data_IF_859495169030
#
_entry.id   IF_859495169030
#
_cell.length_a   1.000
_cell.length_b   1.000
_cell.length_c   1.000
_cell.angle_alpha   90.00
_cell.angle_beta   90.00
_cell.angle_gamma   90.00
#
_symmetry.space_group_name_H-M   'P 1'
#
loop_
_entity.id
_entity.type
_entity.pdbx_description
1 polymer ?
#
# COMPACT_ATOMS: atom_id res chain seq x y z
N UNK A 1 -6.58 -28.43 -11.63
CA UNK A 1 -6.90 -27.39 -10.20
C UNK A 1 -6.51 -26.17 -10.70
N UNK A 2 -7.38 -25.27 -11.01
CA UNK A 2 -6.67 -24.07 -10.69
C UNK A 2 -6.29 -23.46 -9.41
N UNK A 3 -5.02 -22.76 -9.41
CA UNK A 3 -4.67 -22.53 -8.19
C UNK A 3 -5.53 -21.46 -7.14
N UNK A 4 -5.53 -21.44 -6.22
CA UNK A 4 -6.26 -20.97 -5.71
C UNK A 4 -5.98 -19.33 -5.64
N UNK A 5 -7.04 -18.60 -5.48
CA UNK A 5 -6.61 -16.92 -5.42
C UNK A 5 -5.90 -16.41 -4.27
N UNK A 6 -4.77 -15.89 -4.18
CA UNK A 6 -4.05 -15.46 -2.74
C UNK A 6 -4.87 -13.84 -2.92
N UNK A 7 -5.32 -13.51 -1.67
CA UNK A 7 -6.00 -12.09 -1.15
C UNK A 7 -4.70 -11.59 -0.34
N UNK A 8 -3.86 -10.79 -0.77
CA UNK A 8 -2.81 -9.62 -0.23
C UNK A 8 -3.08 -8.55 0.04
N UNK A 9 -2.85 -7.90 1.15
CA UNK A 9 -3.53 -6.75 1.26
C UNK A 9 -1.88 -5.99 1.79
N UNK A 10 -2.23 -4.68 1.45
CA UNK A 10 -1.08 -3.43 1.43
C UNK A 10 -1.19 -3.22 3.79
N UNK A 11 -0.13 -3.17 3.23
CA UNK A 11 0.14 -2.63 5.38
C UNK A 11 0.65 -1.61 6.14
N UNK A 12 0.32 -0.21 5.90
CA UNK A 12 0.95 0.95 6.46
C UNK A 12 1.41 0.81 7.74
N UNK A 13 3.25 0.87 7.97
CA UNK A 13 3.44 0.50 8.88
C UNK A 13 3.68 2.01 10.03
N UNK A 14 3.26 3.15 9.41
CA UNK A 14 3.19 4.37 10.34
C UNK A 14 2.49 4.48 11.95
N UNK A 15 2.09 3.57 12.86
CA UNK A 15 1.41 3.31 14.19
C UNK A 15 2.04 2.82 14.63
N UNK A 16 3.16 2.80 14.48
CA UNK A 16 4.05 3.23 16.24
C UNK A 16 5.26 4.29 16.51
N UNK A 17 5.87 4.40 17.46
CA UNK A 17 6.62 5.50 17.42
C UNK A 17 8.30 5.30 16.65
N UNK A 18 8.63 5.97 15.61
CA UNK A 18 9.76 6.42 15.45
C UNK A 18 10.61 7.53 15.18
N UNK A 19 11.79 7.04 15.21
CA UNK A 19 12.78 8.36 15.80
C UNK A 19 12.72 9.55 14.75
N UNK A 20 12.46 9.53 13.37
CA UNK A 20 12.40 10.72 12.66
C UNK A 20 11.09 11.31 12.73
N UNK A 21 10.08 10.74 12.85
CA UNK A 21 8.72 11.25 13.12
C UNK A 21 8.38 11.83 14.77
N UNK A 22 9.78 11.82 15.80
CA UNK A 22 9.47 12.10 16.71
C UNK A 22 10.44 13.64 16.54
N UNK A 23 11.49 13.34 15.37
CA UNK A 23 12.13 14.48 15.52
C UNK A 23 11.23 15.56 14.74
N UNK A 24 10.26 15.06 13.81
CA UNK A 24 9.21 16.29 13.01
C UNK A 24 8.58 16.41 13.96
N UNK A 25 7.35 15.76 14.48
CA UNK A 25 6.21 16.14 15.37
C UNK A 25 6.24 15.67 16.53
N UNK A 26 7.28 15.87 17.32
CA UNK A 26 7.39 15.69 18.79
C UNK A 26 7.25 14.10 19.30
N UNK A 27 7.96 14.35 20.67
CA UNK A 27 7.86 13.02 21.39
C UNK A 27 6.85 12.32 21.19
N UNK A 28 6.99 10.69 21.57
CA UNK A 28 5.77 9.79 21.24
C UNK A 28 4.83 10.11 20.42
N UNK A 29 4.76 10.49 19.02
CA UNK A 29 4.00 11.21 17.89
C UNK A 29 4.27 9.49 16.91
N UNK A 30 2.50 9.45 16.81
CA UNK A 30 2.45 8.35 15.99
C UNK A 30 1.05 8.71 14.82
N UNK A 31 1.04 8.31 13.80
CA UNK A 31 -0.41 9.02 12.77
C UNK A 31 -1.62 9.09 13.80
N UNK A 32 -1.75 7.77 14.67
CA UNK A 32 -2.63 7.90 15.72
C UNK A 32 -3.48 8.89 16.08
N UNK A 33 -2.80 10.24 16.16
CA UNK A 33 -2.78 11.83 16.67
C UNK A 33 -3.85 12.07 15.78
N UNK A 34 -3.19 11.99 14.42
CA UNK A 34 -4.00 12.34 13.38
C UNK A 34 -5.50 11.64 13.52
N UNK A 35 -5.72 10.68 13.63
CA UNK A 35 -6.80 9.58 13.96
C UNK A 35 -7.85 10.45 15.21
N UNK A 36 -7.14 10.61 15.77
CA UNK A 36 -7.58 10.77 17.58
C UNK A 36 -8.27 12.14 17.44
N UNK A 37 -7.65 12.81 16.72
CA UNK A 37 -7.88 15.09 16.32
C UNK A 37 -8.86 14.76 15.27
N UNK A 38 -9.24 13.74 14.34
CA UNK A 38 -10.20 13.80 13.33
C UNK A 38 -11.69 14.40 13.91
N UNK A 39 -12.26 15.39 12.89
CA UNK A 39 -13.71 16.06 13.51
C UNK A 39 -14.30 15.84 11.85
N UNK A 40 -15.93 15.47 12.06
CA UNK A 40 -16.97 15.55 10.92
C UNK A 40 -16.11 17.64 9.95
N UNK A 41 -15.86 17.16 9.03
CA UNK A 41 -15.53 18.02 8.24
C UNK A 41 -16.92 19.10 7.28
N UNK A 42 -18.06 18.36 7.42
CA UNK A 42 -18.78 18.76 6.84
C UNK A 42 -20.10 17.67 7.62
N UNK A 43 -21.60 18.12 7.58
CA UNK A 43 -22.55 17.87 8.24
C UNK A 43 -22.96 16.62 7.51
N UNK A 44 -22.86 14.84 8.41
CA UNK A 44 -22.79 13.77 7.54
C UNK A 44 -21.92 13.20 7.45
N UNK A 45 -20.23 13.99 7.85
CA UNK A 45 -19.56 12.99 7.65
C UNK A 45 -18.77 11.95 8.59
N UNK A 46 -18.61 11.04 8.33
CA UNK A 46 -18.33 9.09 9.37
C UNK A 46 -16.76 10.11 9.78
N UNK A 47 -16.65 10.60 10.73
CA UNK A 47 -15.32 11.34 11.59
C UNK A 47 -16.02 10.86 13.07
N UNK A 48 -15.24 11.17 13.80
CA UNK A 48 -14.29 10.32 13.70
C UNK A 48 -14.16 8.57 13.59
N UNK A 49 -13.55 8.21 13.02
CA UNK A 49 -13.15 6.55 12.88
C UNK A 49 -12.51 6.54 14.19
N UNK A 50 -12.96 5.32 14.61
CA UNK A 50 -12.23 4.54 15.92
C UNK A 50 -11.92 3.30 15.97
N UNK A 51 -10.59 2.72 16.08
CA UNK A 51 -10.01 1.39 16.08
C UNK A 51 -10.98 0.91 17.34
N UNK A 52 -11.43 -0.43 17.33
CA UNK A 52 -11.87 -1.70 17.91
C UNK A 52 -11.28 -1.70 18.77
N UNK A 53 -9.99 -2.21 18.62
CA UNK A 53 -8.87 -2.56 19.01
C UNK A 53 -8.12 -1.60 20.19
N UNK A 54 -8.66 0.04 19.46
CA UNK A 54 -7.41 0.64 20.18
C UNK A 54 -6.37 1.39 19.64
N UNK A 55 -5.75 2.45 19.67
CA UNK A 55 -4.54 3.18 19.27
C UNK A 55 -3.61 2.35 19.56
N UNK A 56 -2.80 1.21 19.20
CA UNK A 56 -2.09 0.51 19.66
C UNK A 56 -0.27 0.51 18.72
N UNK A 57 0.40 0.26 19.48
CA UNK A 57 1.81 0.45 18.63
C UNK A 57 2.20 -1.44 18.30
N UNK A 58 2.29 -1.06 16.89
CA UNK A 58 1.87 -2.18 15.72
C UNK A 58 3.31 -2.64 16.01
N UNK A 59 4.33 -2.25 16.30
CA UNK A 59 5.61 -3.12 16.59
C UNK A 59 5.96 -3.55 18.00
N UNK A 60 4.54 -3.75 18.69
CA UNK A 60 4.35 -5.30 19.62
C UNK A 60 3.75 -6.47 18.85
N UNK A 61 4.83 -7.05 19.56
CA UNK A 61 4.19 -8.47 19.07
C UNK A 61 3.02 -8.97 18.65
N UNK A 62 2.46 -8.83 20.65
CA UNK A 62 1.53 -9.30 20.93
C UNK A 62 -0.08 -8.58 20.20
N UNK A 63 0.22 -7.22 19.93
CA UNK A 63 -0.65 -6.28 18.96
C UNK A 63 -0.94 -6.59 17.64
N UNK A 64 0.33 -7.32 17.07
CA UNK A 64 0.55 -7.46 15.63
C UNK A 64 0.17 -8.88 15.58
N UNK A 65 0.22 -9.90 16.62
CA UNK A 65 -0.57 -11.28 16.71
C UNK A 65 -2.06 -11.41 16.62
N UNK A 66 -2.79 -10.12 17.40
CA UNK A 66 -4.07 -10.48 17.27
C UNK A 66 -4.35 -9.94 15.81
N UNK A 67 -3.42 -9.02 15.06
CA UNK A 67 -3.63 -8.71 13.56
C UNK A 67 -3.83 -9.80 12.61
N UNK A 68 -2.84 -10.23 12.72
CA UNK A 68 -1.91 -11.53 11.67
C UNK A 68 -3.03 -12.75 12.16
N UNK A 69 -3.85 -12.58 13.77
CA UNK A 69 -5.35 -14.23 13.67
C UNK A 69 -6.21 -13.64 13.11
N UNK A 70 -6.39 -12.29 13.16
CA UNK A 70 -7.67 -11.88 12.91
C UNK A 70 -7.78 -12.20 11.33
N UNK A 71 -6.78 -11.60 10.47
CA UNK A 71 -6.25 -11.68 8.85
C UNK A 71 -6.28 -12.90 8.46
N UNK A 72 -5.91 -13.88 8.97
CA UNK A 72 -5.53 -15.25 8.83
C UNK A 72 -6.91 -16.38 8.86
N UNK A 73 -7.49 -15.74 9.57
CA UNK A 73 -8.76 -16.60 10.23
C UNK A 73 -10.39 -15.81 9.19
N UNK A 74 -10.18 -14.85 8.35
CA UNK A 74 -11.00 -14.20 7.74
C UNK A 74 -10.50 -14.45 5.81
N UNK A 75 -9.46 -15.66 5.56
CA UNK A 75 -9.05 -15.63 4.22
C UNK A 75 -7.94 -14.30 3.95
N UNK A 76 -7.33 -13.99 4.44
CA UNK A 76 -6.01 -12.88 4.18
C UNK A 76 -4.93 -13.87 4.01
N UNK A 77 -4.02 -14.03 3.12
CA UNK A 77 -3.09 -14.70 2.74
C UNK A 77 -1.84 -13.89 2.87
N UNK A 78 -2.12 -12.73 2.58
CA UNK A 78 -0.52 -11.96 2.66
C UNK A 78 -0.72 -10.36 3.09
N UNK A 79 0.23 -9.98 3.61
CA UNK A 79 0.66 -9.00 3.64
C UNK A 79 1.77 -7.84 3.12
N UNK A 80 1.32 -7.17 2.34
CA UNK A 80 2.15 -6.00 1.60
C UNK A 80 2.68 -5.35 2.48
N UNK A 81 3.62 -5.04 2.95
CA UNK A 81 4.39 -4.13 3.82
C UNK A 81 4.95 -2.75 2.97
N UNK A 82 4.34 -1.49 3.40
CA UNK A 82 4.84 -0.29 2.86
C UNK A 82 6.17 -0.56 3.59
N UNK A 83 7.11 -0.35 2.82
CA UNK A 83 8.85 -0.46 3.21
C UNK A 83 9.49 0.72 2.81
N UNK A 84 10.00 1.34 3.34
CA UNK A 84 10.60 2.53 3.67
C UNK A 84 11.96 2.60 3.89
N UNK A 85 13.17 2.71 2.88
CA UNK A 85 14.62 2.91 3.18
C UNK A 85 14.73 4.55 1.68
N UNK A 86 15.55 5.11 2.58
CA UNK A 86 16.19 7.09 2.18
C UNK A 86 17.58 6.52 2.03
N UNK A 87 18.17 7.83 1.67
CA UNK A 87 19.86 7.89 1.51
C UNK A 87 20.46 7.58 3.12
N UNK A 88 19.66 7.82 3.87
CA UNK A 88 20.49 7.33 5.22
C UNK A 88 19.89 5.99 6.26
N UNK A 89 19.34 5.61 5.07
CA UNK A 89 18.67 4.35 5.94
C UNK A 89 17.46 4.25 5.98
N UNK A 90 16.83 2.97 7.02
CA UNK A 90 15.27 2.66 7.50
C UNK A 90 14.64 3.63 7.89
N UNK A 91 12.94 3.29 7.55
CA UNK A 91 12.40 4.03 8.22
C UNK A 91 11.18 3.40 8.23
N UNK A 92 10.32 3.55 9.54
CA UNK A 92 9.20 2.70 9.93
C UNK A 92 9.23 1.36 9.82
N UNK A 93 10.72 0.91 10.22
CA UNK A 93 10.61 -0.35 9.94
C UNK A 93 10.39 -1.55 11.29
N UNK A 94 10.09 -1.00 11.95
CA UNK A 94 10.11 -1.40 13.34
C UNK A 94 8.52 -2.82 13.40
N UNK A 95 7.95 -1.75 12.28
CA UNK A 95 5.93 -2.77 12.61
C UNK A 95 6.43 -3.98 11.84
N UNK A 96 7.20 -3.69 11.22
CA UNK A 96 7.58 -5.39 10.61
C UNK A 96 8.79 -6.16 11.08
N UNK A 97 9.52 -5.64 11.45
CA UNK A 97 10.84 -6.32 12.15
C UNK A 97 10.54 -6.56 13.51
N UNK A 98 10.05 -5.71 14.49
CA UNK A 98 10.03 -5.94 15.83
C UNK A 98 8.44 -6.79 15.79
N UNK A 99 7.35 -5.73 15.12
CA UNK A 99 5.64 -6.20 15.22
C UNK A 99 5.46 -7.51 14.56
N UNK A 100 5.71 -7.72 13.13
CA UNK A 100 5.07 -8.87 12.48
C UNK A 100 6.18 -10.27 12.34
N UNK A 101 7.63 -10.11 12.16
CA UNK A 101 8.49 -10.97 12.61
C UNK A 101 9.00 -11.47 14.00
N UNK A 102 8.42 -10.93 14.96
CA UNK A 102 8.46 -10.87 16.04
C UNK A 102 7.09 -12.00 16.43
N UNK A 103 5.94 -11.70 16.23
CA UNK A 103 4.73 -12.70 16.34
C UNK A 103 5.15 -13.78 16.20
N UNK A 104 4.75 -14.52 17.18
CA UNK A 104 4.78 -16.33 17.61
C UNK A 104 3.83 -16.82 16.12
N UNK A 105 3.30 -16.07 16.01
CA UNK A 105 1.84 -17.03 14.97
C UNK A 105 2.21 -16.42 13.05
N UNK A 106 3.29 -15.36 13.67
CA UNK A 106 3.59 -14.87 11.81
C UNK A 106 3.40 -15.73 10.55
N UNK A 107 3.44 -17.18 10.94
CA UNK A 107 4.06 -18.20 9.90
C UNK A 107 2.60 -18.86 9.14
N UNK A 108 1.44 -17.81 9.57
CA UNK A 108 0.07 -18.10 9.42
C UNK A 108 -0.34 -16.92 8.58
N UNK A 109 0.59 -15.98 8.14
CA UNK A 109 0.71 -15.62 6.82
C UNK A 109 1.39 -15.18 5.86
N UNK A 110 2.19 -14.71 4.73
CA UNK A 110 2.93 -14.78 4.25
C UNK A 110 2.96 -13.24 4.17
N UNK A 111 4.51 -12.45 3.67
CA UNK A 111 4.68 -11.38 3.82
C UNK A 111 5.53 -11.09 2.33
N UNK A 112 5.20 -9.59 2.04
CA UNK A 112 6.08 -9.25 0.79
C UNK A 112 6.52 -7.85 1.20
N UNK A 113 7.36 -7.09 0.71
CA UNK A 113 7.65 -5.42 0.26
C UNK A 113 7.24 -4.93 -0.85
N UNK A 114 6.44 -3.64 -0.48
CA UNK A 114 6.64 -2.82 -1.54
C UNK A 114 7.46 -1.44 -1.22
N UNK A 115 8.78 -1.07 -1.79
CA UNK A 115 9.26 0.03 -1.41
C UNK A 115 8.64 1.11 -1.83
N UNK A 116 8.19 2.23 -0.92
CA UNK A 116 7.42 2.70 -0.61
C UNK A 116 8.39 4.23 -0.83
N UNK A 117 9.38 4.26 -1.96
CA UNK A 117 10.41 5.26 -2.49
C UNK A 117 9.91 6.78 -2.95
N UNK A 118 8.80 7.15 -2.81
CA UNK A 118 8.21 8.49 -2.33
C UNK A 118 8.71 9.23 -1.54
N UNK A 119 8.84 10.97 -2.00
CA UNK A 119 9.17 11.63 -0.92
C UNK A 119 8.26 11.69 0.77
N UNK A 120 8.69 11.94 1.37
CA UNK A 120 7.67 12.17 2.68
C UNK A 120 7.39 13.67 3.06
N UNK A 121 5.81 13.75 3.03
CA UNK A 121 5.52 15.29 2.64
C UNK A 121 5.23 15.80 4.17
N UNK A 122 5.45 17.18 4.69
CA UNK A 122 5.32 17.54 6.00
C UNK A 122 3.41 17.87 5.85
N UNK A 123 2.82 16.54 5.96
CA UNK A 123 1.31 17.07 5.84
C UNK A 123 0.31 16.14 6.58
N UNK A 124 1.13 15.49 7.76
CA UNK A 124 0.72 15.19 9.02
C UNK A 124 0.66 16.13 10.59
N UNK A 125 -0.56 17.14 10.49
CA UNK A 125 -1.43 17.38 9.09
C UNK A 125 -0.81 18.54 8.69
N UNK A 126 -1.70 18.63 7.49
CA UNK A 126 -1.32 19.06 6.18
C UNK A 126 -2.27 20.67 6.56
N UNK A 127 -1.46 21.65 6.25
CA UNK A 127 -2.21 23.02 6.24
C UNK A 127 -2.71 23.45 5.02
N UNK A 128 -3.59 24.44 5.11
CA UNK A 128 -4.53 24.34 3.65
C UNK A 128 -3.70 25.53 2.54
N UNK A 129 -2.46 25.77 3.05
CA UNK A 129 -1.49 26.53 1.97
C UNK A 129 -0.67 25.81 1.99
N UNK A 130 -0.21 25.75 0.48
CA UNK A 130 0.43 25.12 0.24
C UNK A 130 1.97 25.96 -1.03
N UNK A 131 3.24 25.49 -0.90
CA UNK A 131 3.30 23.98 -0.99
C UNK A 131 4.02 23.67 0.72
N UNK A 132 3.95 22.12 0.56
CA UNK A 132 4.25 21.45 1.73
C UNK A 132 6.01 21.30 1.77
N UNK A 133 6.35 21.35 2.56
CA UNK A 133 7.88 21.14 2.82
C UNK A 133 7.78 19.17 2.52
N UNK A 134 9.05 19.04 2.27
CA UNK A 134 9.55 17.49 2.13
C UNK A 134 10.15 17.35 2.98
N UNK A 135 10.21 15.96 4.04
CA UNK A 135 10.81 16.35 5.34
C UNK A 135 12.10 14.83 5.01
N UNK A 136 11.65 13.87 4.32
CA UNK A 136 12.45 12.79 3.25
C UNK A 136 12.57 12.82 2.16
N UNK A 137 13.71 12.86 2.01
CA UNK A 137 13.22 12.47 0.03
C UNK A 137 13.60 10.87 -0.41
N UNK A 138 12.60 10.52 -1.61
CA UNK A 138 12.31 9.35 -1.95
C UNK A 138 13.17 8.80 -3.09
N UNK A 139 13.98 9.28 -3.25
CA UNK A 139 14.73 8.95 -4.41
C UNK A 139 16.67 8.85 -3.58
N UNK A 140 17.21 7.28 -4.05
CA UNK A 140 17.71 7.11 -3.24
C UNK A 140 19.26 6.82 -4.42
N UNK A 141 20.72 6.70 -3.56
CA UNK A 141 21.58 6.58 -5.10
C UNK A 141 21.79 4.84 -4.80
N UNK A 142 23.03 4.47 -5.78
CA UNK A 142 22.92 3.52 -6.19
C UNK A 142 23.81 2.41 -5.03
N UNK A 143 23.96 3.37 -4.18
CA UNK A 143 25.00 3.03 -3.00
C UNK A 143 24.04 2.76 -1.99
N UNK A 144 22.84 3.52 -1.75
CA UNK A 144 21.99 3.40 -0.86
C UNK A 144 20.68 2.17 -1.04
N UNK A 145 20.62 2.16 -2.33
CA UNK A 145 19.92 0.94 -3.22
C UNK A 145 20.36 -0.63 -2.75
N UNK A 146 21.91 -0.16 -2.74
CA UNK A 146 22.58 -1.87 -2.76
C UNK A 146 22.41 -2.10 -1.18
N UNK A 147 22.63 -1.67 -0.30
CA UNK A 147 22.58 -1.45 1.11
C UNK A 147 21.30 -1.88 1.26
N UNK A 148 20.27 -1.36 1.13
CA UNK A 148 18.49 -1.52 1.13
C UNK A 148 18.00 -2.66 0.44
N UNK A 149 18.73 -3.38 -0.47
CA UNK A 149 19.01 -4.39 -1.15
C UNK A 149 19.07 -5.87 -0.23
N UNK A 150 20.56 -5.13 -0.22
CA UNK A 150 21.30 -6.68 0.66
C UNK A 150 20.36 -6.69 2.56
N UNK A 151 20.03 -5.20 3.19
CA UNK A 151 19.05 -5.76 3.92
C UNK A 151 17.87 -7.05 3.66
N UNK A 152 16.85 -6.43 2.72
CA UNK A 152 16.21 -7.46 2.48
C UNK A 152 16.47 -8.83 1.95
N UNK A 153 17.88 -8.88 1.34
CA UNK A 153 18.16 -9.94 1.56
C UNK A 153 18.23 -10.90 2.25
N UNK A 154 19.07 -10.45 3.14
CA UNK A 154 19.58 -10.87 4.96
C UNK A 154 18.38 -11.60 5.58
N UNK A 155 17.36 -10.02 5.66
CA UNK A 155 16.63 -10.00 6.96
C UNK A 155 15.07 -10.71 6.54
N UNK A 156 14.97 -10.40 5.01
CA UNK A 156 13.53 -10.76 4.69
C UNK A 156 13.42 -11.71 4.01
N UNK A 157 14.24 -11.65 2.56
CA UNK A 157 14.11 -13.37 1.79
C UNK A 157 14.75 -14.66 2.04
N UNK A 158 15.24 -14.66 3.44
CA UNK A 158 15.43 -15.98 3.98
C UNK A 158 14.40 -16.64 4.70
N UNK A 159 13.46 -16.01 5.06
CA UNK A 159 12.24 -16.21 5.79
C UNK A 159 11.25 -16.94 5.09
N UNK A 160 10.87 -18.37 5.62
CA UNK A 160 10.02 -19.12 5.17
C UNK A 160 8.71 -18.75 4.54
N UNK A 161 8.48 -17.73 5.12
CA UNK A 161 6.56 -17.28 4.65
C UNK A 161 6.89 -16.07 3.74
N UNK A 162 7.84 -15.76 3.54
CA UNK A 162 7.76 -14.55 2.32
C UNK A 162 7.42 -14.69 0.95
N UNK A 163 6.69 -14.18 0.68
CA UNK A 163 5.60 -14.31 -0.96
C UNK A 163 6.31 -14.41 -1.96
N UNK A 164 5.85 -15.47 -2.01
CA UNK A 164 6.28 -15.59 -3.67
C UNK A 164 5.40 -16.29 -5.28
N UNK A 165 5.41 -15.23 -6.01
CA UNK A 165 4.45 -15.53 -7.31
C UNK A 165 5.36 -16.71 -8.33
N UNK A 166 4.55 -17.57 -8.04
CA UNK A 166 5.10 -18.98 -9.25
C UNK A 166 6.73 -19.38 -8.75
N UNK A 167 6.55 -19.15 -7.24
CA UNK A 167 8.02 -20.02 -7.02
C UNK A 167 9.08 -18.54 -6.70
N UNK A 168 8.95 -17.34 -7.43
CA UNK A 168 9.58 -16.23 -6.96
C UNK A 168 9.75 -15.34 -6.14
N UNK A 169 10.52 -14.83 -5.22
CA UNK A 169 10.18 -13.68 -4.46
C UNK A 169 9.87 -12.49 -4.93
N UNK A 170 8.43 -12.32 -4.56
CA UNK A 170 8.00 -10.95 -4.48
C UNK A 170 8.67 -9.69 -4.21
N UNK A 171 8.76 -8.81 -4.93
CA UNK A 171 9.43 -7.29 -4.72
C UNK A 171 8.75 -6.13 -5.42
N UNK A 172 8.05 -5.13 -4.83
CA UNK A 172 7.35 -3.90 -5.77
C UNK A 172 7.80 -2.84 -5.22
N UNK A 173 7.94 -1.90 -6.60
CA UNK A 173 8.88 -0.81 -6.05
C UNK A 173 7.66 0.34 -6.39
N UNK A 174 7.07 1.20 -5.00
CA UNK A 174 5.94 2.31 -5.92
C UNK A 174 5.85 3.46 -6.58
N UNK A 175 7.25 4.38 -6.55
CA UNK A 175 7.72 5.19 -7.43
C UNK A 175 8.47 5.20 -8.25
N UNK A 176 8.06 4.50 -9.53
CA UNK A 176 9.54 3.85 -10.32
C UNK A 176 10.26 4.92 -10.99
N UNK A 177 9.90 6.17 -10.99
CA UNK A 177 10.14 7.25 -11.91
C UNK A 177 11.32 8.37 -10.36
N UNK A 178 11.36 7.95 -9.37
CA UNK A 178 11.83 8.34 -8.22
C UNK A 178 12.81 7.16 -8.13
N UNK A 179 12.79 6.45 -8.25
CA UNK A 179 14.12 4.93 -8.32
C UNK A 179 14.34 5.17 -10.16
N UNK A 180 14.21 5.78 -11.53
CA UNK A 180 14.96 6.24 -12.11
C UNK A 180 15.77 7.49 -11.92
N UNK A 181 15.03 7.97 -10.93
CA UNK A 181 16.29 9.51 -11.31
C UNK A 181 17.45 9.28 -10.05
N UNK A 182 16.82 8.69 -9.16
CA UNK A 182 18.34 8.09 -8.03
C UNK A 182 19.42 7.42 -8.29
N UNK A 183 18.86 6.19 -9.53
CA UNK A 183 20.18 5.48 -10.04
C UNK A 183 20.40 6.30 -11.26
N UNK A 184 20.08 7.24 -11.82
CA UNK A 184 20.30 8.30 -12.66
C UNK A 184 20.16 7.80 -14.17
N UNK A 185 19.83 6.78 -14.80
CA UNK A 185 19.14 6.64 -15.99
C UNK A 185 18.16 5.35 -15.66
N UNK A 186 17.61 5.27 -16.96
CA UNK A 186 16.78 3.80 -17.55
C UNK A 186 17.87 2.59 -17.41
N UNK A 187 18.68 3.10 -17.93
CA UNK A 187 20.19 2.10 -17.94
C UNK A 187 20.95 1.41 -16.83
N UNK A 188 21.31 2.45 -15.54
CA UNK A 188 21.92 2.52 -15.07
C UNK A 188 20.83 1.41 -13.78
N UNK A 189 19.30 1.58 -13.63
CA UNK A 189 18.52 1.09 -12.78
C UNK A 189 17.88 -0.19 -13.18
N UNK A 190 17.95 -0.19 -14.54
CA UNK A 190 18.29 -2.15 -15.44
C UNK A 190 19.38 -2.66 -14.85
N UNK A 191 20.19 -2.26 -14.93
CA UNK A 191 21.48 -2.50 -14.16
C UNK A 191 21.36 -3.01 -12.39
N UNK A 192 20.79 -2.10 -11.95
CA UNK A 192 20.80 -1.98 -10.77
C UNK A 192 19.67 -3.58 -10.19
N UNK A 193 18.95 -3.80 -10.87
CA UNK A 193 18.20 -4.38 -10.99
C UNK A 193 18.00 -5.85 -11.03
N UNK A 194 19.12 -5.98 -11.87
CA UNK A 194 19.77 -6.99 -12.25
C UNK A 194 20.55 -7.64 -11.54
N UNK A 195 21.44 -6.86 -10.63
CA UNK A 195 22.43 -7.06 -10.18
C UNK A 195 21.57 -7.45 -8.86
N UNK A 196 20.92 -6.91 -8.06
CA UNK A 196 19.78 -7.34 -7.74
C UNK A 196 19.29 -8.86 -7.23
N UNK A 197 18.70 -9.16 -8.66
CA UNK A 197 18.34 -10.47 -9.07
C UNK A 197 19.65 -11.51 -8.98
N UNK A 198 20.63 -10.58 -9.18
CA UNK A 198 22.00 -11.99 -9.22
C UNK A 198 22.01 -11.85 -8.03
N UNK A 199 22.33 -11.03 -7.04
CA UNK A 199 22.46 -10.92 -5.60
C UNK A 199 21.40 -12.25 -5.28
N UNK A 200 20.52 -12.10 -4.95
CA UNK A 200 19.19 -12.89 -4.45
C UNK A 200 19.79 -14.30 -5.36
N UNK A 201 19.48 -14.67 -6.31
CA UNK A 201 20.49 -16.02 -7.21
C UNK A 201 22.18 -16.10 -6.10
N UNK A 202 22.40 -15.40 -5.97
CA UNK A 202 23.63 -16.38 -5.34
C UNK A 202 24.08 -16.21 -4.04
N UNK A 203 22.78 -15.85 -3.19
CA UNK A 203 22.51 -16.56 -1.97
C UNK A 203 21.68 -17.51 -1.77
N UNK A 204 21.18 -18.10 -2.82
CA UNK A 204 20.55 -19.65 -2.53
C UNK A 204 19.43 -19.50 -2.91
N UNK A 205 18.66 -18.12 -2.83
CA UNK A 205 17.09 -17.87 -3.04
C UNK A 205 16.51 -18.23 -4.01
N UNK A 206 16.56 -18.40 -4.93
CA UNK A 206 16.19 -18.79 -6.40
C UNK A 206 16.29 -17.25 -7.24
N UNK A 207 14.63 -16.91 -7.49
CA UNK A 207 14.73 -15.81 -9.01
C UNK A 207 13.63 -15.05 -8.28
N UNK A 208 13.64 -13.73 -8.25
CA UNK A 208 13.09 -12.82 -7.73
C UNK A 208 12.49 -11.45 -8.69
N UNK A 209 11.03 -11.99 -8.71
CA UNK A 209 10.14 -11.38 -9.24
C UNK A 209 9.66 -9.57 -8.58
N UNK A 210 10.26 -9.15 -9.85
CA UNK A 210 9.95 -7.00 -9.70
C UNK A 210 8.63 -6.81 -9.77
N UNK A 211 7.96 -6.41 -9.16
CA UNK A 211 6.55 -5.40 -9.83
C UNK A 211 6.90 -3.75 -9.72
N UNK A 212 6.02 -3.20 -10.48
CA UNK A 212 6.07 -1.85 -10.30
C UNK A 212 4.42 -1.41 -9.80
N UNK A 213 4.49 -0.51 -9.26
CA UNK A 213 3.21 0.18 -8.78
C UNK A 213 3.22 1.33 -10.22
N UNK A 214 1.81 1.14 -11.08
CA UNK A 214 1.97 1.80 -11.94
C UNK A 214 0.33 3.40 -11.58
N UNK A 215 0.76 4.07 -12.12
CA UNK A 215 0.35 5.40 -12.05
C UNK A 215 -1.17 6.07 -13.29
N UNK A 216 -2.17 6.11 -12.97
CA UNK A 216 -3.07 6.92 -14.22
C UNK A 216 -2.99 8.42 -13.94
N UNK A 217 -3.37 8.80 -12.89
CA UNK A 217 -3.50 10.23 -12.46
C UNK A 217 -2.51 10.39 -10.81
N UNK A 218 -1.84 11.61 -11.09
CA UNK A 218 -0.95 12.10 -9.77
C UNK A 218 -2.05 12.76 -8.55
N UNK A 219 -1.96 11.58 -7.58
CA UNK A 219 -2.31 12.18 -5.92
C UNK A 219 -1.74 12.72 -5.21
N UNK A 220 -0.69 12.68 -5.44
CA UNK A 220 0.85 12.85 -4.42
C UNK A 220 1.57 13.91 -5.48
N UNK A 221 1.46 14.86 -4.27
CA UNK A 221 2.84 15.96 -4.73
C UNK A 221 4.21 14.73 -5.14
N UNK A 222 5.21 14.81 -6.51
CA UNK A 222 5.89 14.45 -6.56
C UNK A 222 6.04 12.88 -7.51
N UNK A 223 4.51 12.29 -7.72
CA UNK A 223 4.53 11.30 -8.81
C UNK A 223 4.67 11.47 -10.56
N UNK A 224 5.15 10.90 -11.31
CA UNK A 224 5.01 11.44 -12.57
C UNK A 224 4.61 10.39 -13.35
N UNK A 225 3.71 11.12 -14.50
CA UNK A 225 2.49 9.95 -15.47
C UNK A 225 3.65 9.70 -16.76
N UNK A 226 3.53 8.47 -16.53
CA UNK A 226 4.37 7.43 -17.24
C UNK A 226 4.03 7.57 -18.95
N UNK A 227 4.53 8.50 -19.83
CA UNK A 227 3.64 8.59 -20.95
C UNK A 227 3.66 7.51 -21.84
N UNK A 228 4.76 6.73 -21.51
CA UNK A 228 5.08 5.15 -22.75
C UNK A 228 5.56 3.99 -21.87
N UNK A 229 4.52 3.73 -20.41
CA UNK A 229 4.66 2.33 -20.13
C UNK A 229 5.29 1.54 -20.10
N UNK A 230 4.55 0.86 -21.22
CA UNK A 230 4.94 -0.48 -21.53
C UNK A 230 7.00 -0.73 -21.97
N UNK A 231 7.14 0.12 -22.59
CA UNK A 231 8.78 0.49 -23.23
C UNK A 231 9.39 0.64 -21.87
N UNK A 232 8.89 1.43 -20.87
CA UNK A 232 9.62 1.68 -20.27
C UNK A 232 10.22 0.57 -19.05
N UNK A 233 8.96 -0.30 -18.57
CA UNK A 233 8.70 -1.36 -18.02
C UNK A 233 9.90 -2.49 -18.63
N UNK A 234 9.46 -2.72 -19.58
CA UNK A 234 10.58 -3.46 -20.71
C UNK A 234 11.48 -3.05 -20.13
N UNK A 235 12.19 -2.17 -20.62
CA UNK A 235 13.76 -1.49 -20.56
C UNK A 235 13.82 -1.39 -18.89
N UNK A 236 13.29 -1.66 -18.14
CA UNK A 236 13.53 -1.76 -16.83
C UNK A 236 13.19 -3.41 -16.37
N UNK A 237 12.92 -4.22 -17.04
CA UNK A 237 12.70 -5.72 -17.06
C UNK A 237 12.30 -6.34 -15.91
N UNK A 238 10.64 -5.27 -15.62
CA UNK A 238 9.86 -5.54 -14.41
C UNK A 238 9.04 -6.95 -14.74
N UNK A 239 8.58 -7.49 -14.15
CA UNK A 239 7.86 -8.96 -14.27
C UNK A 239 6.76 -8.83 -14.30
N UNK A 240 5.62 -7.58 -13.66
CA UNK A 240 4.55 -7.44 -13.36
C UNK A 240 4.14 -6.11 -13.28
N UNK A 241 2.89 -5.64 -13.41
CA UNK A 241 2.76 -4.58 -12.88
C UNK A 241 1.16 -4.64 -11.47
N UNK A 242 1.32 -3.63 -10.45
CA UNK A 242 0.16 -3.38 -9.81
C UNK A 242 -0.42 -2.18 -9.32
N UNK A 243 -2.23 -1.96 -9.26
CA UNK A 243 -2.35 -1.08 -8.67
C UNK A 243 -2.46 -0.64 -7.02
N UNK A 244 -2.47 0.72 -6.52
CA UNK A 244 -2.49 0.64 -5.14
C UNK A 244 -3.53 0.74 -4.21
N UNK A 245 -4.07 2.11 -4.88
CA UNK A 245 -5.59 2.76 -4.60
C UNK A 245 -6.04 2.99 -5.72
N UNK A 246 -7.59 2.75 -6.09
CA UNK A 246 -8.29 3.17 -6.98
C UNK A 246 -8.65 4.72 -7.25
N UNK A 247 -8.34 5.79 -6.50
CA UNK A 247 -8.19 7.11 -6.79
C UNK A 247 -6.72 7.35 -7.68
N UNK A 248 -6.10 6.61 -7.87
CA UNK A 248 -4.70 6.96 -8.69
C UNK A 248 -5.00 6.26 -10.23
N UNK A 249 -6.11 6.34 -10.11
CA UNK A 249 -7.02 5.87 -11.71
C UNK A 249 -7.98 6.71 -11.85
N UNK A 250 -8.79 6.94 -11.28
CA UNK A 250 -10.21 7.52 -10.96
C UNK A 250 -10.60 8.99 -10.42
N UNK A 251 -10.46 9.43 -10.96
CA UNK A 251 -11.01 10.66 -10.25
C UNK A 251 -12.43 10.81 -9.72
N UNK A 252 -12.57 11.79 -8.67
CA UNK A 252 -14.07 11.64 -7.37
C UNK A 252 -14.24 12.73 -8.21
N UNK A 253 -15.45 12.68 -8.85
CA UNK A 253 -16.61 13.90 -9.46
C UNK A 253 -16.92 14.78 -8.75
N UNK A 254 -17.25 14.37 -7.66
CA UNK A 254 -18.04 15.14 -6.63
C UNK A 254 -17.59 15.28 -5.49
N UNK A 255 -17.62 16.51 -4.78
CA UNK A 255 -17.15 17.03 -3.79
C UNK A 255 -17.94 17.50 -2.71
N UNK A 256 -17.86 17.40 -1.18
CA UNK A 256 -16.80 16.65 -0.71
C UNK A 256 -17.03 15.02 -0.74
N UNK A 257 -17.91 13.77 -1.63
CA UNK A 257 -18.13 12.46 -1.50
C UNK A 257 -18.45 12.86 -2.85
N UNK A 258 -17.73 11.78 -3.09
CA UNK A 258 -18.20 10.49 -4.39
C UNK A 258 -19.10 8.81 -4.31
N UNK A 259 -19.75 8.44 -4.27
CA UNK A 259 -20.12 7.39 -3.84
C UNK A 259 -19.47 6.22 -4.30
N UNK A 260 -18.86 5.58 -3.33
CA UNK A 260 -18.16 4.17 -3.30
C UNK A 260 -18.72 3.12 -4.47
N UNK A 261 -19.67 2.72 -4.81
CA UNK A 261 -20.71 2.00 -5.82
C UNK A 261 -19.73 2.51 -7.14
N UNK A 262 -20.06 3.81 -7.51
CA UNK A 262 -19.50 4.19 -8.84
C UNK A 262 -18.39 4.19 -9.13
N UNK A 263 -17.10 4.39 -8.23
CA UNK A 263 -16.00 4.20 -8.51
C UNK A 263 -15.39 2.73 -8.21
N UNK A 264 -16.21 1.64 -7.85
CA UNK A 264 -16.00 0.62 -7.77
C UNK A 264 -16.18 -0.24 -9.33
N UNK A 265 -17.37 0.46 -9.87
CA UNK A 265 -18.03 0.08 -11.26
C UNK A 265 -17.14 0.14 -12.06
N UNK A 266 -16.15 1.08 -12.18
CA UNK A 266 -15.49 1.76 -12.99
C UNK A 266 -13.81 1.32 -13.19
N UNK A 267 -13.74 1.20 -11.41
CA UNK A 267 -12.43 0.35 -11.63
C UNK A 267 -12.32 -0.83 -12.16
N UNK A 268 -13.33 -1.48 -12.10
CA UNK A 268 -14.07 -2.92 -12.93
C UNK A 268 -13.51 -3.35 -14.09
N UNK A 269 -13.57 -1.77 -14.62
CA UNK A 269 -13.41 -1.55 -16.03
C UNK A 269 -11.73 -1.39 -16.57
N UNK A 270 -11.27 -0.84 -15.10
CA UNK A 270 -9.69 -0.78 -15.48
C UNK A 270 -8.95 -1.59 -15.32
N UNK A 271 -9.24 -3.21 -14.60
CA UNK A 271 -8.66 -4.16 -14.58
C UNK A 271 -8.27 -5.01 -15.42
N UNK A 272 -9.53 -4.77 -16.58
CA UNK A 272 -8.97 -5.80 -17.87
C UNK A 272 -8.54 -4.34 -18.99
N UNK A 273 -8.72 -3.40 -19.07
CA UNK A 273 -7.34 -2.21 -19.80
C UNK A 273 -6.33 -2.06 -19.13
N UNK A 274 -5.91 -2.68 -18.09
CA UNK A 274 -4.65 -2.65 -17.69
C UNK A 274 -3.89 -3.91 -17.56
N UNK A 275 -4.48 -5.22 -17.50
CA UNK A 275 -4.06 -6.11 -18.12
C UNK A 275 -3.84 -6.37 -19.94
N UNK A 276 -5.09 -5.35 -20.39
CA UNK A 276 -4.50 -5.60 -21.75
C UNK A 276 -3.07 -4.33 -22.28
N UNK A 277 -3.17 -3.88 -21.86
CA UNK A 277 -2.61 -2.10 -22.17
C UNK A 277 -0.60 -2.98 -22.13
N UNK A 278 -0.34 -3.36 -20.65
CA UNK A 278 1.11 -3.28 -20.66
C UNK A 278 1.73 -4.45 -21.11
N UNK A 279 1.14 -5.39 -20.97
CA UNK A 279 1.76 -7.27 -21.94
C UNK A 279 2.36 -7.62 -21.00
N UNK A 280 2.20 -7.38 -19.56
CA UNK A 280 2.94 -8.06 -18.10
C UNK A 280 1.83 -8.11 -17.43
N UNK A 281 1.94 -9.60 -16.28
CA UNK A 281 0.85 -9.81 -15.43
C UNK A 281 0.63 -8.63 -14.36
N UNK A 282 -0.77 -8.50 -14.51
CA UNK A 282 -1.39 -7.57 -14.27
C UNK A 282 -1.63 -8.19 -12.35
N UNK A 283 -1.43 -8.05 -11.59
CA UNK A 283 -2.06 -7.45 -9.79
C UNK A 283 -2.75 -6.76 -9.80
N UNK A 284 -4.69 -7.32 -9.80
CA UNK A 284 -5.57 -5.88 -9.75
C UNK A 284 -5.51 -5.42 -7.98
N UNK A 285 -6.05 -4.46 -8.16
CA UNK A 285 -6.63 -4.20 -6.40
C UNK A 285 -8.37 -3.68 -6.14
N UNK A 286 -8.37 -4.36 -5.48
CA UNK A 286 -9.43 -3.49 -4.67
C UNK A 286 -9.31 -2.72 -3.73
N UNK A 287 -9.71 -1.33 -3.16
CA UNK A 287 -10.10 -0.60 -2.73
C UNK A 287 -11.03 -0.54 -1.51
N UNK A 288 -10.66 -0.66 -0.18
CA UNK A 288 -11.73 -0.82 0.97
C UNK A 288 -12.36 0.86 1.05
N UNK A 289 -11.65 1.83 1.37
CA UNK A 289 -12.62 3.41 1.22
C UNK A 289 -11.00 4.13 0.90
N UNK A 290 -11.73 5.94 0.85
CA UNK A 290 -10.86 6.70 1.02
C UNK A 290 -11.46 7.91 1.25
N UNK A 291 -10.90 8.52 2.40
CA UNK A 291 -11.07 9.94 3.20
C UNK A 291 -9.88 10.24 4.09
N UNK A 292 -9.14 11.39 3.09
CA UNK A 292 -7.74 11.35 3.95
C UNK A 292 -7.99 13.18 4.39
N UNK A 293 -8.77 13.59 4.71
CA UNK A 293 -9.28 14.68 5.97
C UNK A 293 -8.97 14.15 7.22
N UNK A 294 -8.30 12.82 7.61
CA UNK A 294 -7.80 13.17 9.14
C UNK A 294 -6.36 13.74 8.74
N UNK A 295 -6.02 13.92 7.26
CA UNK A 295 -4.39 14.32 7.62
C UNK A 295 -4.72 15.77 7.19
N UNK A 296 -5.82 16.40 7.27
CA UNK A 296 -5.88 18.33 7.31
C UNK A 296 -6.12 18.72 8.65
N UNK A 297 -5.81 19.97 8.43
CA UNK A 297 -5.48 20.80 9.81
C UNK A 297 -7.36 20.89 9.88
N UNK A 298 -7.32 20.26 11.19
CA UNK A 298 -8.96 20.36 11.86
C UNK A 298 -9.60 21.67 11.73
N UNK A 299 -8.87 22.62 12.22
CA UNK A 299 -9.71 24.49 12.48
C UNK A 299 -10.23 25.02 10.97
N UNK A 300 -9.10 24.23 9.68
CA UNK A 300 -9.52 24.89 8.48
C UNK A 300 -10.76 24.64 7.97
N UNK A 301 -11.19 25.53 7.06
CA UNK A 301 -12.02 24.88 5.96
C UNK A 301 -11.42 23.97 5.01
N UNK A 302 -12.64 22.98 4.99
CA UNK A 302 -12.16 21.84 4.03
C UNK A 302 -12.94 22.26 2.64
N UNK A 303 -12.12 22.29 2.23
CA UNK A 303 -12.63 22.12 0.04
C UNK A 303 -11.55 21.51 -0.41
N UNK A 304 -11.41 21.79 -1.71
CA UNK A 304 -10.91 20.67 -3.24
C UNK A 304 -9.74 21.38 -3.46
N UNK A 305 -8.40 20.73 -2.44
CA UNK A 305 -7.43 22.06 -2.70
C UNK A 305 -6.52 20.64 -3.68
N UNK A 306 -6.50 20.05 -3.72
CA UNK A 306 -5.48 18.88 -3.86
C UNK A 306 -5.10 17.52 -2.63
N UNK A 307 -4.78 16.51 -2.55
CA UNK A 307 -4.25 15.79 -1.54
C UNK A 307 -3.48 17.07 0.08
N UNK A 308 -3.74 16.68 0.98
CA UNK A 308 -5.23 15.77 1.43
C UNK A 308 -6.19 16.28 1.36
N UNK A 309 -6.29 17.70 1.00
CA UNK A 309 -7.84 18.23 1.17
C UNK A 309 -8.44 18.04 -0.35
N UNK A 310 -9.05 16.76 -0.35
CA UNK A 310 -9.47 16.39 -1.49
C UNK A 310 -10.80 16.05 -1.64
N UNK A 311 -11.74 15.51 -2.27
CA UNK A 311 -13.02 14.30 -2.02
C UNK A 311 -12.52 12.60 -1.66
N UNK A 312 -13.65 12.25 -1.13
CA UNK A 312 -13.18 11.29 -0.76
C UNK A 312 -14.55 10.30 -1.11
N UNK A 313 -14.46 8.97 -0.85
CA UNK A 313 -15.31 8.06 -1.16
C UNK A 313 -16.60 7.87 -0.03
N UNK A 314 -18.27 7.96 -0.23
CA UNK A 314 -19.02 7.80 0.72
C UNK A 314 -19.80 6.62 0.10
N UNK A 315 -20.64 5.85 1.83
CA UNK A 315 -21.44 4.45 1.42
C UNK A 315 -20.50 3.69 1.11
N UNK A 316 -18.86 3.50 1.36
CA UNK A 316 -18.44 2.10 1.56
C UNK A 316 -18.67 1.45 2.82
N UNK A 317 -19.85 0.74 2.50
CA UNK A 317 -20.32 -0.33 3.48
C UNK A 317 -19.49 -1.51 3.73
N UNK A 318 -19.36 -2.81 4.78
CA UNK A 318 -19.06 -3.95 4.29
C UNK A 318 -19.77 -4.51 3.00
N UNK A 319 -20.94 -4.35 2.98
CA UNK A 319 -21.82 -5.19 1.88
C UNK A 319 -21.45 -4.31 0.33
N UNK A 320 -21.06 -2.72 0.14
CA UNK A 320 -20.37 -2.38 -1.11
C UNK A 320 -19.09 -3.37 -1.48
N UNK A 321 -18.38 -3.02 -0.31
CA UNK A 321 -16.51 -4.08 -0.61
C UNK A 321 -17.11 -5.24 -0.54
N UNK A 322 -18.05 -6.24 -0.21
CA UNK A 322 -18.02 -7.32 -1.01
C UNK A 322 -18.82 -7.64 -1.88
N UNK A 323 -19.85 -6.47 -2.67
CA UNK A 323 -19.91 -6.72 -4.10
C UNK A 323 -18.39 -6.19 -4.81
N UNK A 324 -17.63 -5.57 -4.03
CA UNK A 324 -16.21 -5.50 -5.11
C UNK A 324 -15.38 -6.50 -5.42
N UNK A 325 -15.70 -7.28 -4.07
CA UNK A 325 -14.75 -8.65 -3.92
C UNK A 325 -15.43 -9.42 -5.27
N UNK A 326 -16.58 -9.90 -4.75
CA UNK A 326 -17.19 -10.14 -5.82
C UNK A 326 -16.86 -10.25 -7.50
N UNK A 327 -17.20 -9.07 -7.51
CA UNK A 327 -16.41 -8.32 -9.35
C UNK A 327 -14.82 -8.72 -9.18
N UNK A 328 -13.34 -8.77 -8.08
CA UNK A 328 -13.16 -9.21 -8.29
C UNK A 328 -12.62 -10.60 -8.67
N UNK A 329 -13.44 -11.71 -7.99
CA UNK A 329 -13.37 -12.67 -8.28
C UNK A 329 -13.98 -13.21 -9.28
N UNK A 330 -14.81 -12.41 -9.94
CA UNK A 330 -15.25 -12.87 -11.47
C UNK A 330 -14.16 -12.70 -12.39
N UNK A 331 -13.15 -11.31 -12.20
CA UNK A 331 -12.66 -10.73 -12.77
C UNK A 331 -11.70 -11.91 -12.92
N UNK A 332 -10.84 -12.48 -11.77
CA UNK A 332 -9.87 -13.04 -11.73
C UNK A 332 -9.99 -14.39 -12.36
N UNK A 333 -11.43 -15.06 -12.51
CA UNK A 333 -11.75 -16.55 -12.96
C UNK A 333 -11.65 -16.27 -14.83
N UNK A 334 -11.37 -15.04 -15.16
CA UNK A 334 -10.97 -15.01 -16.55
C UNK A 334 -9.39 -15.44 -16.87
N UNK A 335 -9.80 -15.50 -17.96
CA UNK A 335 -8.31 -16.33 -18.76
C UNK A 335 -7.33 -14.92 -18.93
N UNK A 336 -7.52 -13.81 -18.37
CA UNK A 336 -7.27 -12.60 -19.18
C UNK A 336 -6.02 -12.23 -18.00
N UNK A 337 -5.67 -12.38 -16.57
CA UNK A 337 -5.21 -12.08 -15.38
C UNK A 337 -4.00 -12.37 -15.71
N UNK A 338 -3.36 -13.98 -15.64
CA UNK A 338 -2.37 -14.55 -15.57
C UNK A 338 -1.80 -14.17 -14.39
N UNK A 339 -2.30 -13.87 -13.09
CA UNK A 339 -1.56 -13.80 -11.36
C UNK A 339 -2.63 -13.89 -10.93
N UNK A 340 -2.10 -15.10 -10.07
CA UNK A 340 -3.28 -16.14 -9.11
C UNK A 340 -3.54 -14.99 -7.75
N UNK A 341 -3.58 -13.84 -7.52
CA UNK A 341 -3.66 -12.96 -6.51
C UNK A 341 -4.50 -11.72 -6.71
N UNK A 342 -4.49 -10.57 -6.06
CA UNK A 342 -5.11 -9.46 -5.97
C UNK A 342 -4.62 -8.58 -4.50
N UNK A 343 -4.52 -7.39 -4.67
CA UNK A 343 -4.35 -6.62 -3.72
C UNK A 343 -5.75 -6.05 -2.91
N UNK A 344 -5.74 -5.58 -1.37
CA UNK A 344 -6.88 -5.10 -0.98
C UNK A 344 -5.85 -3.73 -0.53
N UNK A 345 -6.52 -2.63 -0.76
CA UNK A 345 -5.52 -1.27 -0.22
C UNK A 345 -6.77 -1.25 1.06
N UNK A 346 -6.68 -0.77 2.25
CA UNK A 346 -5.64 -1.55 3.30
C UNK A 346 -5.57 -2.40 4.43
N UNK A 347 -4.65 -2.53 5.20
CA UNK A 347 -4.68 -2.98 6.61
C UNK A 347 -5.32 -2.36 7.42
N UNK A 348 -4.77 -0.94 7.51
CA UNK A 348 -4.96 0.26 8.45
C UNK A 348 -4.43 1.31 7.98
N UNK A 349 -4.40 1.83 7.03
CA UNK A 349 -4.34 3.48 6.38
C UNK A 349 -5.60 4.13 7.57
N UNK A 350 -5.52 3.87 8.20
CA UNK A 350 -6.89 4.93 8.92
C UNK A 350 -7.01 6.13 9.00
N UNK A 351 -5.55 7.29 8.56
CA UNK A 351 -5.76 8.59 7.93
C UNK A 351 -5.78 8.91 6.49
N UNK A 352 -6.01 7.89 5.85
CA UNK A 352 -6.44 7.89 4.49
C UNK A 352 -8.23 6.94 4.35
N UNK A 353 -8.61 6.69 5.82
CA UNK A 353 -9.75 6.16 5.87
C UNK A 353 -10.04 4.52 4.51
N UNK A 354 -8.78 4.08 4.43
CA UNK A 354 -8.78 2.79 3.94
C UNK A 354 -8.08 1.65 5.19
N UNK A 355 -9.01 1.23 5.52
CA UNK A 355 -8.51 0.39 6.47
C UNK A 355 -9.46 -1.40 6.55
N UNK A 356 -8.94 -2.39 6.75
CA UNK A 356 -9.61 -3.64 6.83
C UNK A 356 -9.85 -3.89 8.48
N UNK A 357 -8.77 -2.74 9.28
CA UNK A 357 -8.49 -2.88 10.78
C UNK A 357 -9.82 -2.68 11.34
N UNK A 358 -10.35 -3.72 12.04
CA UNK A 358 -11.84 -3.74 12.98
C UNK A 358 -11.93 -2.69 13.14
N UNK A 359 -12.97 -1.43 13.29
CA UNK A 359 -13.75 -0.37 13.97
C UNK A 359 -14.60 -0.81 14.83
N UNK A 360 -15.35 0.27 15.58
CA UNK A 360 -16.07 0.44 16.70
C UNK A 360 -17.63 0.12 16.08
N UNK A 361 -17.48 0.57 14.21
CA UNK A 361 -19.26 0.38 13.88
C UNK A 361 -19.32 -0.70 13.04
N UNK A 362 -18.39 -1.39 12.85
CA UNK A 362 -18.51 -2.06 11.57
C UNK A 362 -17.61 -3.64 12.34
N UNK A 363 -17.30 -3.33 13.34
CA UNK A 363 -16.15 -4.71 13.68
C UNK A 363 -15.61 -5.37 13.13
N UNK A 364 -15.52 -6.35 12.61
CA UNK A 364 -14.60 -7.66 12.01
C UNK A 364 -15.75 -7.82 10.14
N UNK A 365 -16.73 -6.78 10.03
CA UNK A 365 -17.66 -6.84 9.04
C UNK A 365 -17.03 -6.60 7.83
N UNK A 366 -15.71 -6.21 7.39
CA UNK A 366 -15.03 -6.23 5.94
C UNK A 366 -14.45 -7.42 5.86
N UNK A 367 -13.48 -7.40 7.22
CA UNK A 367 -12.77 -8.92 6.86
C UNK A 367 -13.84 -10.56 6.87
N UNK A 368 -14.78 -10.43 7.54
CA UNK A 368 -16.07 -11.20 7.10
C UNK A 368 -16.69 -11.33 5.65
N UNK A 369 -16.29 -10.09 5.27
CA UNK A 369 -16.89 -9.91 3.49
C UNK A 369 -16.00 -10.35 2.58
N UNK A 370 -14.54 -10.19 2.84
CA UNK A 370 -13.58 -11.46 2.30
C UNK A 370 -13.64 -12.72 2.79
N UNK A 371 -13.37 -13.26 4.21
CA UNK A 371 -14.34 -14.81 4.27
C UNK A 371 -15.09 -15.31 3.52
N UNK A 372 -16.74 -14.49 3.12
CA UNK A 372 -17.51 -14.84 2.71
C UNK A 372 -17.48 -15.20 1.05
N UNK A 373 -16.16 -14.15 -0.03
CA UNK A 373 -16.33 -14.15 -0.96
C UNK A 373 -15.26 -15.36 -1.17
N UNK A 374 -13.85 -15.49 -0.59
CA UNK A 374 -12.60 -16.04 -1.08
C UNK A 374 -12.17 -16.89 0.55
N UNK A 375 -12.88 -16.88 1.11
CA UNK A 375 -12.54 -18.29 2.74
C UNK A 375 -13.11 -19.55 2.24
#
# INVERSE_FOLDING_TARGET
MSKPVEVAVYYFPNYHVDKRNEAWHGKGWTEWELTKRAEPRFAGHDQPKVPLWGYEDEADPAVMSRKIDAAADHGVDTFIFDWYWYEDGPYLDRALEEGFLGADNNSRLKFALMWANHDWMDIHPAQRSTPYNILAQGTVSREAFTQATDHMIRTYFTRPNYWRVDGKLYFSVYELMSLVKGLGSIEATREALDDFRARVRAAGLGELHVNAVVWGVQILPGEQKITNGTELLAALGVDSISSYVWIHHQELPTFPETPYAEISAKSTEDWSKFSAMYGLPYLPNVTMGWDSSPRTVQSDGYENLGYPYMGMLSGNTPAQFELSLVRMKQFLSQELNGFPAFTVNAWNEWTEGSYLEPDTKNGMAYLEAIKRVFG
#
